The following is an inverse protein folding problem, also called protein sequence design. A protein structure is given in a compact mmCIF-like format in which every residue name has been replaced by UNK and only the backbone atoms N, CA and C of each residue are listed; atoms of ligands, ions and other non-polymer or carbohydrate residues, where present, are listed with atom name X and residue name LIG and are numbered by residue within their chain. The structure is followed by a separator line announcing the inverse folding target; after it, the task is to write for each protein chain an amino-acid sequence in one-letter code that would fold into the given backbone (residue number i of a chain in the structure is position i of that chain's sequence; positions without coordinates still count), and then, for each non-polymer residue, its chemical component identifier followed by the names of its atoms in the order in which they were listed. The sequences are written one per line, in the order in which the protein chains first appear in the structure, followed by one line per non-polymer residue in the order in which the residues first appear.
data_IF_824291970297
#
_entry.id   IF_824291970297
#
_cell.length_a   1.000
_cell.length_b   1.000
_cell.length_c   1.000
_cell.angle_alpha   90.00
_cell.angle_beta   90.00
_cell.angle_gamma   90.00
#
_symmetry.space_group_name_H-M   'P 1'
#
loop_
_entity.id
_entity.type
_entity.pdbx_description
1 polymer ?
#
# COMPACT_ATOMS: atom_id res chain seq x y z
N UNK A 1 8.05 -20.38 -19.77
CA UNK A 1 7.89 -21.27 -18.56
C UNK A 1 7.42 -19.27 -18.07
N UNK A 2 6.40 -18.79 -17.99
CA UNK A 2 5.93 -17.55 -17.35
C UNK A 2 6.34 -17.52 -16.37
N UNK A 3 7.18 -16.32 -15.55
CA UNK A 3 7.53 -15.93 -14.31
C UNK A 3 6.11 -15.32 -13.66
N UNK A 4 5.70 -16.43 -12.75
CA UNK A 4 4.83 -15.40 -11.86
C UNK A 4 5.17 -14.42 -11.39
N UNK A 5 5.21 -12.94 -11.34
CA UNK A 5 6.10 -12.17 -10.30
C UNK A 5 5.16 -12.28 -9.64
N UNK A 6 5.30 -12.29 -8.32
CA UNK A 6 4.60 -12.16 -6.95
C UNK A 6 4.55 -10.59 -6.52
N UNK A 7 3.68 -9.73 -6.53
CA UNK A 7 4.04 -8.41 -5.99
C UNK A 7 3.94 -8.46 -4.73
N UNK A 8 4.55 -7.67 -3.95
CA UNK A 8 5.05 -7.50 -2.85
C UNK A 8 4.71 -6.07 -2.15
N UNK A 9 3.51 -6.07 -1.36
CA UNK A 9 2.97 -4.32 -0.98
C UNK A 9 3.98 -4.79 0.12
N UNK A 10 4.57 -3.40 0.92
CA UNK A 10 5.11 -2.99 1.96
C UNK A 10 4.59 -2.01 2.72
N UNK A 11 3.93 -1.80 3.79
CA UNK A 11 3.03 -1.01 4.52
C UNK A 11 3.81 -0.49 5.59
N UNK A 12 3.74 0.67 6.37
CA UNK A 12 4.66 1.43 7.54
C UNK A 12 3.40 1.34 8.18
N UNK A 13 2.17 1.81 7.98
CA UNK A 13 0.97 1.87 8.61
C UNK A 13 0.27 0.90 9.07
N UNK A 14 0.87 0.53 10.50
CA UNK A 14 0.10 -0.32 11.14
C UNK A 14 -1.46 -0.14 11.14
N UNK A 15 -2.51 1.05 10.70
CA UNK A 15 -3.69 1.08 10.79
C UNK A 15 -3.89 0.83 10.02
N UNK A 16 -3.25 0.92 8.82
CA UNK A 16 -3.77 0.51 7.34
C UNK A 16 -3.98 -1.13 7.07
N UNK A 17 -2.78 -1.76 7.79
CA UNK A 17 -2.85 -3.43 7.58
C UNK A 17 -3.93 -3.91 9.08
N UNK A 18 -3.91 -3.13 10.46
CA UNK A 18 -5.30 -3.68 10.90
C UNK A 18 -6.58 -3.65 10.14
N UNK A 19 -6.72 -2.49 9.38
CA UNK A 19 -8.13 -2.37 9.35
C UNK A 19 -8.63 -3.03 7.92
N UNK A 20 -7.65 -3.37 7.35
CA UNK A 20 -7.54 -4.44 5.88
C UNK A 20 -7.96 -6.07 6.63
N UNK A 21 -7.32 -6.06 8.11
CA UNK A 21 -6.84 -7.49 8.38
C UNK A 21 -8.83 -7.84 9.40
N UNK A 22 -9.26 -6.75 9.60
CA UNK A 22 -10.55 -6.30 10.38
C UNK A 22 -11.73 -6.77 9.62
N UNK A 23 -11.92 -8.03 9.52
CA UNK A 23 -13.44 -8.60 9.14
C UNK A 23 -14.49 -8.07 9.02
N UNK A 24 -15.23 -7.83 10.40
CA UNK A 24 -16.35 -6.82 10.54
C UNK A 24 -16.31 -5.20 10.05
N UNK A 25 -15.42 -4.48 9.49
CA UNK A 25 -15.12 -3.27 8.96
C UNK A 25 -16.29 -2.92 8.64
N UNK A 26 -17.25 -1.49 8.35
CA UNK A 26 -18.04 -0.99 7.87
C UNK A 26 -17.56 -0.45 6.94
N UNK A 27 -16.40 -0.16 6.94
CA UNK A 27 -15.58 0.92 5.67
C UNK A 27 -15.86 -0.29 4.39
N UNK A 28 -16.49 0.55 3.50
CA UNK A 28 -16.97 -0.25 1.91
C UNK A 28 -15.12 0.22 1.26
N UNK A 29 -14.83 1.28 1.51
CA UNK A 29 -13.01 1.03 0.87
C UNK A 29 -12.17 -0.32 1.21
N UNK A 30 -12.46 -0.09 2.84
CA UNK A 30 -11.94 -1.55 2.93
C UNK A 30 -12.13 -3.17 2.89
N UNK A 31 -13.62 -3.34 2.73
CA UNK A 31 -13.98 -4.29 2.09
C UNK A 31 -14.10 -4.27 0.34
N UNK A 32 -13.48 -3.28 -0.21
CA UNK A 32 -13.00 -3.75 -1.79
C UNK A 32 -11.48 -3.89 -1.99
N UNK A 33 -10.86 -3.57 -0.37
CA UNK A 33 -9.68 -4.22 -0.87
C UNK A 33 -9.61 -5.53 -0.33
N UNK A 34 -10.06 -6.17 0.17
CA UNK A 34 -9.91 -7.41 0.99
C UNK A 34 -10.86 -8.47 -0.26
N UNK A 35 -11.39 -7.84 -1.13
CA UNK A 35 -12.09 -8.60 -2.49
C UNK A 35 -10.89 -8.41 -2.95
N UNK A 36 -10.06 -7.50 -3.57
CA UNK A 36 -9.27 -7.23 -4.69
C UNK A 36 -7.99 -8.12 -3.98
N UNK A 37 -7.45 -8.25 -3.02
CA UNK A 37 -6.34 -8.76 -2.45
C UNK A 37 -6.50 -10.23 -2.35
N UNK A 38 -7.70 -11.04 -2.26
CA UNK A 38 -8.76 -12.42 -2.06
C UNK A 38 -8.78 -13.09 -3.48
N UNK A 39 -9.05 -12.03 -4.14
CA UNK A 39 -9.32 -12.15 -5.90
C UNK A 39 -7.91 -12.12 -6.30
N UNK A 40 -6.16 -11.48 -5.91
CA UNK A 40 -5.57 -11.59 -6.68
C UNK A 40 -4.30 -12.27 -5.71
N UNK A 41 -4.18 -13.86 -5.59
CA UNK A 41 -3.79 -14.40 -5.01
C UNK A 41 -1.64 -14.15 -5.57
N UNK A 42 -1.70 -13.50 -5.84
CA UNK A 42 -0.15 -12.90 -6.49
C UNK A 42 0.27 -11.93 -5.49
N UNK A 43 -0.69 -10.96 -4.90
CA UNK A 43 -0.38 -9.94 -3.87
C UNK A 43 -0.36 -10.62 -2.86
N UNK A 44 0.92 -9.80 -2.48
CA UNK A 44 1.45 -9.94 -0.68
C UNK A 44 1.47 -9.00 0.05
N UNK A 45 0.59 -8.57 1.66
CA UNK A 45 1.14 -7.05 2.05
C UNK A 45 1.57 -7.64 3.14
N UNK A 46 2.59 -6.80 3.14
CA UNK A 46 3.84 -6.99 4.28
C UNK A 46 3.75 -5.76 5.56
N UNK A 47 3.42 -5.76 6.71
CA UNK A 47 4.26 -4.69 7.45
C UNK A 47 4.87 -4.54 7.98
N UNK A 48 6.09 -3.36 7.51
CA UNK A 48 7.05 -3.03 8.10
C UNK A 48 7.23 -1.86 8.52
N UNK A 49 8.14 -2.45 9.47
CA UNK A 49 8.35 -0.69 11.26
C UNK A 49 8.76 0.58 10.28
N UNK A 50 8.24 1.60 10.55
CA UNK A 50 9.04 2.51 10.16
C UNK A 50 10.15 3.04 10.86
N UNK A 51 11.46 2.87 10.52
CA UNK A 51 12.76 3.27 10.83
C UNK A 51 13.18 1.82 11.41
N UNK A 52 13.08 0.74 10.61
CA UNK A 52 13.75 -0.60 10.74
C UNK A 52 15.37 -0.25 9.85
N UNK A 53 15.68 1.21 9.46
CA UNK A 53 17.17 1.48 8.28
C UNK A 53 17.24 0.55 7.74
N UNK A 54 15.73 0.48 6.68
CA UNK A 54 15.50 -0.28 5.05
C UNK A 54 15.99 1.38 4.30
N UNK A 55 16.40 1.41 3.45
CA UNK A 55 16.82 2.82 3.20
C UNK A 55 15.49 2.90 2.21
N UNK A 56 14.85 2.16 1.29
CA UNK A 56 14.04 2.25 0.81
C UNK A 56 12.52 2.77 1.67
N UNK A 57 12.43 2.44 2.66
CA UNK A 57 11.24 3.69 3.46
C UNK A 57 11.77 4.56 3.72
N UNK A 58 12.87 5.06 4.52
CA UNK A 58 13.33 6.52 4.07
C UNK A 58 13.05 7.75 3.00
N UNK A 59 13.35 6.92 1.62
CA UNK A 59 13.32 7.31 0.45
C UNK A 59 11.87 7.57 -0.09
N UNK A 60 10.98 6.58 0.70
CA UNK A 60 9.50 7.03 0.15
C UNK A 60 9.37 8.36 1.64
N UNK A 61 9.04 7.99 2.58
CA UNK A 61 8.80 8.94 3.54
C UNK A 61 9.66 10.42 2.98
N UNK A 62 10.29 10.37 2.47
CA UNK A 62 11.21 12.06 1.63
C UNK A 62 10.61 12.37 0.84
N UNK A 63 9.93 11.20 -0.16
CA UNK A 63 9.30 11.69 -1.04
C UNK A 63 7.87 12.23 -1.09
N UNK A 64 7.37 11.50 -0.20
CA UNK A 64 5.69 12.00 0.51
C UNK A 64 5.95 12.97 1.11
N UNK A 65 6.82 13.54 2.21
CA UNK A 65 6.69 14.57 2.63
C UNK A 65 7.84 15.78 1.88
N UNK A 66 8.39 15.69 0.93
CA UNK A 66 8.98 16.68 -0.51
C UNK A 66 7.58 16.98 -1.15
N UNK A 67 6.44 15.64 -1.35
CA UNK A 67 5.10 16.06 -2.49
C UNK A 67 4.19 16.81 -1.53
N UNK A 68 4.22 17.26 -0.12
CA UNK A 68 3.49 17.81 0.60
C UNK A 68 4.37 19.08 0.44
N UNK A 69 5.14 19.00 0.67
CA UNK A 69 5.67 20.93 0.92
C UNK A 69 5.67 21.32 -0.61
N UNK A 70 5.59 20.51 -1.87
CA UNK A 70 6.02 20.83 -3.31
C UNK A 70 4.54 21.19 -3.53
N UNK A 71 3.55 20.83 -3.05
CA UNK A 71 2.19 20.87 -3.87
C UNK A 71 1.72 20.08 -4.53
N UNK A 72 2.68 18.73 -4.69
CA UNK A 72 2.38 17.95 -6.43
C UNK A 72 1.23 17.42 -6.16
N UNK A 73 -0.06 18.06 -6.70
CA UNK A 73 -1.38 17.27 -6.68
C UNK A 73 -1.35 16.33 -8.12
N UNK A 74 -0.59 15.12 -7.83
CA UNK A 74 -0.45 14.16 -9.12
C UNK A 74 -2.20 14.23 -9.20
N UNK A 75 -3.09 14.84 -9.71
CA UNK A 75 -4.20 14.36 -10.77
C UNK A 75 -3.98 13.03 -11.51
N UNK A 76 -5.06 12.28 -10.70
CA UNK A 76 -5.22 10.80 -10.87
C UNK A 76 -4.81 10.45 -12.30
N UNK A 77 -3.78 10.11 -12.96
CA UNK A 77 -4.08 9.59 -14.66
C UNK A 77 -5.54 8.68 -15.26
N UNK A 78 -5.91 9.28 -15.87
CA UNK A 78 -6.90 9.03 -16.39
C UNK A 78 -7.14 7.50 -17.44
N UNK A 79 -7.91 6.81 -16.57
CA UNK A 79 -8.03 5.42 -17.59
C UNK A 79 -8.38 5.57 -18.95
N UNK A 80 -7.27 5.25 -19.96
CA UNK A 80 -7.90 4.86 -21.37
C UNK A 80 -8.09 3.06 -21.20
#
# INVERSE_FOLDING_TARGET
MSRIRATKIWTDSLSSVMAVLDPHTPHKLVLDIQSLLTQNRNILVRWIKARAGFRGNEEDDTLAKKAIIEGVVMKALNPR
#
